data_IF_244459387941
#
_entry.id   IF_244459387941
#
_cell.length_a   1.000
_cell.length_b   1.000
_cell.length_c   1.000
_cell.angle_alpha   90.00
_cell.angle_beta   90.00
_cell.angle_gamma   90.00
#
_symmetry.space_group_name_H-M   'P 1'
#
loop_
_entity.id
_entity.type
_entity.pdbx_description
1 polymer ?
#
# COMPACT_ATOMS: atom_id res chain seq x y z
N UNK A 1 -10.78 -62.81 21.55
CA UNK A 1 -11.83 -61.62 21.37
C UNK A 1 -10.56 -60.71 20.97
N UNK A 2 -10.51 -60.41 19.89
CA UNK A 2 -9.46 -58.96 19.24
C UNK A 2 -9.83 -58.16 19.21
N UNK A 3 -9.70 -57.03 20.32
CA UNK A 3 -9.71 -55.87 21.05
C UNK A 3 -10.00 -55.03 19.65
N UNK A 4 -10.47 -54.60 19.19
CA UNK A 4 -10.21 -53.41 18.07
C UNK A 4 -10.13 -52.26 18.42
N UNK A 5 -9.30 -51.35 18.42
CA UNK A 5 -9.05 -50.32 19.04
C UNK A 5 -10.29 -49.17 18.47
N UNK A 6 -10.79 -48.48 19.32
CA UNK A 6 -11.87 -47.39 19.11
C UNK A 6 -11.63 -46.81 17.92
N UNK A 7 -12.22 -46.56 16.85
CA UNK A 7 -11.60 -45.72 15.64
C UNK A 7 -11.88 -43.88 16.13
N UNK A 8 -12.48 -43.68 17.59
CA UNK A 8 -13.07 -42.21 17.97
C UNK A 8 -11.10 -41.72 18.33
N UNK A 9 -9.99 -42.60 18.15
CA UNK A 9 -8.66 -42.50 18.51
C UNK A 9 -7.65 -42.38 17.95
N UNK A 10 -7.83 -42.30 16.96
CA UNK A 10 -6.79 -41.95 16.02
C UNK A 10 -6.48 -40.63 15.71
N UNK A 11 -5.00 -40.28 15.36
CA UNK A 11 -4.59 -39.17 15.55
C UNK A 11 -4.79 -38.72 13.91
N UNK A 12 -5.51 -37.82 13.72
CA UNK A 12 -5.80 -37.46 12.32
C UNK A 12 -4.08 -36.59 11.21
N UNK A 13 -3.57 -37.07 11.03
CA UNK A 13 -2.29 -37.19 10.52
C UNK A 13 -2.82 -36.84 8.92
N UNK A 14 -3.77 -36.69 8.44
CA UNK A 14 -4.41 -36.11 6.76
C UNK A 14 -3.91 -35.06 7.10
N UNK A 15 -4.35 -34.36 8.34
CA UNK A 15 -4.52 -32.71 8.72
C UNK A 15 -3.32 -32.23 8.16
N UNK A 16 -2.33 -33.06 8.86
CA UNK A 16 -1.05 -32.31 8.31
C UNK A 16 -1.03 -32.04 6.54
N UNK A 17 -1.58 -32.86 5.25
CA UNK A 17 -1.05 -32.25 4.17
C UNK A 17 -2.18 -30.96 3.82
N UNK A 18 -2.93 -30.15 4.67
CA UNK A 18 -3.51 -29.13 4.60
C UNK A 18 -2.32 -27.75 5.27
N UNK A 19 -1.09 -28.42 5.39
CA UNK A 19 -0.44 -27.59 6.08
C UNK A 19 0.89 -27.08 4.77
N UNK A 20 0.95 -27.44 3.60
CA UNK A 20 0.85 -27.37 2.33
C UNK A 20 0.35 -25.95 1.44
N UNK A 21 -0.67 -25.59 2.28
CA UNK A 21 -1.28 -24.33 2.20
C UNK A 21 -0.68 -23.13 2.74
N UNK A 22 0.10 -22.17 1.92
CA UNK A 22 0.30 -21.42 2.62
C UNK A 22 -0.42 -20.39 3.72
N UNK A 23 -0.23 -19.85 4.72
CA UNK A 23 -0.59 -19.03 6.04
C UNK A 23 -1.95 -20.17 6.42
N UNK A 24 -2.43 -21.24 6.12
CA UNK A 24 -2.67 -22.17 6.66
C UNK A 24 -1.97 -23.06 7.34
N UNK A 25 -1.45 -23.42 7.07
CA UNK A 25 0.05 -24.35 7.64
C UNK A 25 0.38 -23.78 8.83
N UNK A 26 0.61 -22.50 9.27
CA UNK A 26 0.90 -22.49 10.30
C UNK A 26 -0.27 -22.69 11.80
N UNK A 27 -1.39 -22.28 11.00
CA UNK A 27 -2.53 -22.49 11.97
C UNK A 27 -2.83 -23.99 12.20
N UNK A 28 -2.79 -24.44 11.21
CA UNK A 28 -2.96 -26.16 10.86
C UNK A 28 -1.67 -27.07 11.78
N UNK A 29 -0.21 -26.67 12.04
CA UNK A 29 0.88 -26.72 12.57
C UNK A 29 0.58 -26.92 14.00
N UNK A 30 0.09 -25.33 14.46
CA UNK A 30 -0.37 -25.12 15.93
C UNK A 30 -0.70 -25.91 16.43
N UNK A 31 -2.29 -26.35 15.67
CA UNK A 31 -3.16 -27.08 16.23
C UNK A 31 -3.23 -28.90 16.21
N UNK A 32 -1.49 -29.23 15.28
CA UNK A 32 -1.38 -30.39 15.41
C UNK A 32 -0.26 -30.55 16.38
N UNK A 33 0.31 -29.79 17.50
CA UNK A 33 1.45 -29.72 17.92
C UNK A 33 0.41 -29.43 19.73
N UNK A 34 -0.58 -28.69 19.57
CA UNK A 34 -1.10 -28.49 20.63
C UNK A 34 -2.52 -30.06 20.94
N UNK A 35 -2.90 -30.21 19.55
CA UNK A 35 -3.60 -31.57 20.06
C UNK A 35 -2.62 -33.01 20.02
N UNK A 36 -1.80 -33.42 19.48
CA UNK A 36 -0.05 -34.29 19.71
C UNK A 36 -0.07 -34.20 21.10
N UNK A 37 0.02 -32.81 22.09
CA UNK A 37 0.68 -33.11 23.41
C UNK A 37 -0.43 -33.13 24.09
N UNK A 38 -1.80 -33.02 23.95
CA UNK A 38 -2.88 -32.59 25.34
C UNK A 38 -3.81 -34.05 24.59
N UNK A 39 -4.63 -34.31 23.73
CA UNK A 39 -5.08 -35.33 23.13
C UNK A 39 -4.69 -36.62 23.01
N UNK A 40 -4.52 -36.47 22.28
CA UNK A 40 -3.43 -38.21 21.49
C UNK A 40 -1.86 -38.64 22.40
N UNK A 41 -1.30 -37.43 22.82
CA UNK A 41 -0.45 -37.71 23.51
C UNK A 41 0.88 -38.59 22.66
N UNK A 42 0.52 -37.95 21.25
CA UNK A 42 1.22 -38.73 20.20
C UNK A 42 2.65 -37.55 19.24
N UNK A 43 3.80 -37.81 19.82
CA UNK A 43 5.62 -37.00 19.45
C UNK A 43 5.46 -36.95 17.76
N UNK A 44 4.73 -37.80 17.20
CA UNK A 44 4.60 -37.74 15.79
C UNK A 44 3.52 -36.20 14.97
N UNK A 45 2.61 -36.16 15.77
CA UNK A 45 1.69 -35.32 15.36
C UNK A 45 2.34 -34.06 15.87
N UNK A 46 3.05 -34.30 16.80
CA UNK A 46 3.97 -32.48 16.82
C UNK A 46 5.00 -32.45 16.17
N UNK A 47 5.65 -33.40 15.83
CA UNK A 47 6.93 -33.28 14.60
C UNK A 47 6.10 -32.86 13.35
N UNK A 48 4.89 -33.60 12.71
CA UNK A 48 4.08 -32.81 11.69
C UNK A 48 4.07 -31.54 11.92
N UNK A 49 2.65 -30.73 12.95
CA UNK A 49 3.11 -29.68 12.89
C UNK A 49 4.13 -28.84 13.34
N UNK A 50 5.55 -29.45 13.57
CA UNK A 50 6.48 -28.81 13.58
C UNK A 50 6.67 -27.98 12.41
N UNK A 51 7.58 -29.20 11.57
CA UNK A 51 7.20 -29.16 9.99
C UNK A 51 6.43 -28.22 9.11
N UNK A 52 5.06 -28.60 9.21
CA UNK A 52 4.66 -27.39 8.79
C UNK A 52 4.39 -26.28 8.81
N UNK A 53 4.81 -25.67 10.46
CA UNK A 53 5.61 -24.12 10.79
C UNK A 53 6.26 -23.94 9.71
N UNK A 54 7.35 -24.66 9.74
CA UNK A 54 8.90 -24.63 9.43
C UNK A 54 8.31 -24.01 7.79
N UNK A 55 7.54 -25.00 7.29
CA UNK A 55 7.77 -25.23 5.61
C UNK A 55 7.17 -24.09 5.39
N UNK A 56 5.82 -23.42 6.12
CA UNK A 56 4.73 -22.29 6.08
C UNK A 56 6.19 -20.92 6.02
N UNK A 57 6.76 -20.89 7.14
CA UNK A 57 7.64 -19.93 7.42
C UNK A 57 8.54 -19.84 6.13
N UNK A 58 9.31 -20.81 5.85
CA UNK A 58 10.43 -20.38 4.65
C UNK A 58 9.74 -20.27 3.43
N UNK A 59 8.21 -20.55 2.78
CA UNK A 59 7.73 -19.74 2.10
C UNK A 59 7.45 -18.80 1.92
N UNK A 60 6.81 -18.57 3.42
CA UNK A 60 6.65 -17.08 3.24
C UNK A 60 7.70 -15.87 3.05
N UNK A 61 9.02 -16.72 3.87
CA UNK A 61 9.86 -16.07 3.14
C UNK A 61 10.72 -15.49 1.97
N UNK A 62 10.80 -16.46 1.15
CA UNK A 62 10.77 -16.53 0.03
C UNK A 62 9.45 -15.84 -0.30
N UNK A 63 8.53 -16.23 -0.82
CA UNK A 63 7.66 -15.10 -1.52
C UNK A 63 7.69 -13.49 -0.93
N UNK A 64 7.73 -13.21 0.40
CA UNK A 64 8.44 -12.13 0.67
C UNK A 64 9.81 -12.05 -0.25
N UNK A 65 10.48 -12.43 -0.13
CA UNK A 65 11.43 -11.92 -0.81
C UNK A 65 11.91 -11.84 -2.36
N UNK A 66 10.63 -12.97 -2.94
CA UNK A 66 10.36 -12.89 -4.10
C UNK A 66 9.91 -11.97 -5.11
N UNK A 67 8.73 -11.29 -3.90
CA UNK A 67 7.61 -10.25 -4.40
C UNK A 67 8.45 -8.68 -4.20
N UNK A 68 9.38 -8.80 -2.93
CA UNK A 68 10.11 -7.40 -2.84
C UNK A 68 11.53 -7.64 -4.33
N UNK A 69 12.04 -8.13 -4.29
CA UNK A 69 12.74 -8.28 -5.09
C UNK A 69 12.18 -7.94 -6.94
N UNK A 70 11.03 -9.21 -7.95
CA UNK A 70 10.48 -8.41 -8.54
C UNK A 70 9.34 -6.68 -8.47
N UNK A 71 9.06 -6.47 -7.33
CA UNK A 71 8.25 -4.91 -6.75
C UNK A 71 8.47 -4.50 -7.38
N UNK A 72 10.11 -4.47 -7.65
CA UNK A 72 10.84 -2.85 -7.76
C UNK A 72 10.53 -2.66 -9.33
N UNK A 73 10.45 -3.80 -10.47
CA UNK A 73 10.24 -3.52 -11.33
C UNK A 73 8.43 -3.28 -11.79
N UNK A 74 7.95 -3.41 -10.81
CA UNK A 74 6.28 -3.36 -11.16
C UNK A 74 5.87 -1.86 -11.30
N UNK A 75 5.98 -1.61 -12.73
CA UNK A 75 5.29 -0.49 -13.27
C UNK A 75 4.03 0.52 -12.48
N UNK A 76 3.41 -0.94 -12.37
CA UNK A 76 2.03 -0.72 -11.88
C UNK A 76 1.69 0.26 -10.84
N UNK A 77 2.04 0.33 -9.73
CA UNK A 77 1.95 0.93 -8.90
C UNK A 77 3.09 2.44 -8.95
N UNK A 78 3.54 2.71 -9.81
CA UNK A 78 4.06 3.78 -10.21
C UNK A 78 3.26 4.77 -11.08
N UNK A 79 2.01 3.74 -11.79
CA UNK A 79 1.03 4.23 -13.00
C UNK A 79 -0.19 4.21 -11.76
N UNK A 80 -0.77 3.81 -10.99
CA UNK A 80 -1.58 4.47 -9.34
C UNK A 80 -1.21 5.66 -8.86
N UNK A 81 0.47 5.39 -8.82
CA UNK A 81 0.64 6.69 -7.91
C UNK A 81 0.67 7.97 -9.41
N UNK A 82 1.32 8.08 -10.25
CA UNK A 82 1.12 9.19 -11.37
C UNK A 82 -0.47 9.59 -11.11
N UNK A 83 -1.60 8.71 -11.55
CA UNK A 83 -2.90 9.05 -11.70
C UNK A 83 -3.37 9.73 -10.35
N UNK A 84 -2.93 8.97 -9.13
CA UNK A 84 -3.40 9.79 -8.31
C UNK A 84 -2.96 10.94 -7.59
N UNK A 85 -1.94 11.23 -7.82
CA UNK A 85 -0.86 12.88 -8.21
C UNK A 85 -1.65 13.43 -8.44
N UNK A 86 -2.30 13.00 -10.09
CA UNK A 86 -2.57 13.91 -11.28
C UNK A 86 -4.07 14.38 -10.93
N UNK A 87 -5.01 13.33 -10.12
CA UNK A 87 -6.07 14.10 -9.77
C UNK A 87 -6.19 15.38 -8.48
N UNK A 88 -5.15 14.37 -7.51
CA UNK A 88 -5.08 14.93 -6.45
C UNK A 88 -4.13 16.96 -6.54
N UNK A 89 -3.35 16.99 -7.90
CA UNK A 89 -3.22 18.19 -8.11
C UNK A 89 -4.33 19.10 -8.90
N UNK A 90 -4.81 18.43 -9.40
CA UNK A 90 -6.09 19.10 -9.95
C UNK A 90 -7.32 19.17 -9.01
N UNK A 91 -7.29 18.91 -8.01
CA UNK A 91 -8.32 19.09 -6.80
C UNK A 91 -7.10 20.16 -6.35
N UNK A 92 -6.34 20.21 -5.77
CA UNK A 92 -5.65 20.94 -4.91
C UNK A 92 -5.76 22.86 -5.90
N UNK A 93 -5.32 22.36 -7.01
CA UNK A 93 -5.53 23.92 -7.96
C UNK A 93 -7.13 24.49 -7.96
N UNK A 94 -8.11 23.42 -7.95
CA UNK A 94 -9.12 24.16 -7.65
C UNK A 94 -9.46 24.96 -5.92
N UNK A 95 -9.26 23.78 -4.92
CA UNK A 95 -8.70 24.51 -4.01
C UNK A 95 -7.82 25.70 -3.87
N UNK A 96 -7.19 25.96 -4.58
CA UNK A 96 -6.34 27.43 -4.50
C UNK A 96 -7.37 28.59 -4.81
N UNK A 97 -7.89 28.43 -6.72
CA UNK A 97 -8.41 29.03 -6.89
C UNK A 97 -10.04 29.42 -6.41
N UNK A 98 -10.58 28.92 -4.91
CA UNK A 98 -11.65 28.65 -4.19
C UNK A 98 -10.94 29.51 -3.23
N UNK A 99 -10.20 29.73 -2.76
CA UNK A 99 -9.16 30.36 -1.56
C UNK A 99 -8.85 31.59 -2.32
N UNK A 100 -8.71 31.73 -3.71
CA UNK A 100 -8.03 33.00 -4.04
C UNK A 100 -9.51 33.89 -4.35
N UNK A 101 -10.29 33.60 -4.42
CA UNK A 101 -12.02 34.13 -4.61
C UNK A 101 -12.22 34.79 -3.37
N UNK A 102 -12.13 33.45 -2.43
CA UNK A 102 -12.01 34.15 -0.79
C UNK A 102 -11.57 35.27 0.00
N UNK A 103 -10.26 35.27 -0.59
CA UNK A 103 -9.08 35.56 0.53
C UNK A 103 -9.07 36.80 -0.65
N UNK A 104 -9.11 36.65 -1.86
CA UNK A 104 -8.50 38.05 -2.98
C UNK A 104 -6.96 37.65 -3.36
N UNK A 105 -6.15 36.68 -2.91
CA UNK A 105 -4.97 36.34 -3.14
C UNK A 105 -4.81 34.77 -3.01
N UNK A 106 -3.99 34.10 -3.84
CA UNK A 106 -3.74 32.94 -3.22
C UNK A 106 -2.33 32.56 -2.10
N UNK A 107 -2.52 31.55 -1.13
CA UNK A 107 -2.27 31.40 -0.07
C UNK A 107 -0.36 31.25 -0.53
N UNK A 108 0.31 31.63 0.78
CA UNK A 108 1.50 31.36 1.00
C UNK A 108 2.10 30.17 0.98
N UNK A 109 1.65 29.24 0.80
CA UNK A 109 1.61 28.32 1.51
C UNK A 109 0.39 26.63 1.14
N UNK A 110 0.55 25.82 0.59
CA UNK A 110 -0.30 24.80 0.54
C UNK A 110 -1.28 24.24 2.06
N UNK A 111 -0.66 24.90 3.11
CA UNK A 111 -1.06 24.44 4.65
C UNK A 111 -2.10 25.47 5.14
N UNK A 112 -2.25 26.66 3.96
CA UNK A 112 -3.18 27.33 4.66
C UNK A 112 -4.21 27.11 3.90
N UNK A 113 -4.50 25.98 2.85
CA UNK A 113 -5.75 25.52 2.33
C UNK A 113 -6.29 24.83 3.63
N UNK A 114 -7.51 24.91 4.49
CA UNK A 114 -8.19 24.86 5.03
C UNK A 114 -8.97 23.50 4.33
N UNK A 115 -8.11 22.16 4.63
CA UNK A 115 -8.74 21.15 4.07
C UNK A 115 -8.94 19.80 4.83
N UNK A 116 -10.56 19.28 5.17
CA UNK A 116 -10.67 18.13 6.02
C UNK A 116 -10.01 16.61 4.98
N UNK A 117 -9.48 17.23 4.24
CA UNK A 117 -8.96 15.71 3.61
C UNK A 117 -7.50 16.33 3.10
N UNK A 118 -6.43 16.56 4.44
CA UNK A 118 -5.37 16.63 4.53
C UNK A 118 -4.14 15.92 3.29
N UNK A 119 -4.99 14.38 3.33
CA UNK A 119 -4.06 13.64 2.26
C UNK A 119 -4.30 13.93 0.94
N UNK A 120 -5.34 14.46 0.65
CA UNK A 120 -4.96 15.32 -1.33
C UNK A 120 -4.26 15.68 -1.76
N UNK A 121 -3.47 16.98 -0.48
CA UNK A 121 -2.07 17.80 -0.52
C UNK A 121 -0.80 17.14 -0.77
N UNK A 122 -0.75 15.93 -0.33
CA UNK A 122 0.73 14.95 -0.26
C UNK A 122 0.60 14.02 -1.26
N UNK A 123 2.07 14.51 -1.68
CA UNK A 123 2.43 14.05 -3.03
C UNK A 123 3.01 12.71 -2.79
N UNK A 124 1.99 11.55 -3.63
CA UNK A 124 2.24 10.36 -3.89
C UNK A 124 3.99 10.15 -4.11
N UNK A 125 4.39 10.74 -5.10
CA UNK A 125 5.20 10.39 -5.71
C UNK A 125 6.43 10.36 -4.77
N UNK A 126 6.46 11.15 -3.81
CA UNK A 126 7.30 11.77 -2.67
C UNK A 126 7.52 10.87 -1.52
N UNK A 127 8.81 10.18 -0.88
CA UNK A 127 9.01 9.93 0.29
C UNK A 127 8.97 10.84 1.40
N UNK A 128 8.11 10.02 2.42
CA UNK A 128 7.92 10.83 3.76
C UNK A 128 7.08 12.34 4.09
N UNK A 129 5.72 11.95 3.44
CA UNK A 129 4.06 12.65 3.52
C UNK A 129 4.78 13.88 3.11
N UNK A 130 5.64 14.27 2.24
CA UNK A 130 5.33 15.83 1.57
C UNK A 130 4.64 16.65 0.42
N UNK A 131 4.45 17.44 0.87
CA UNK A 131 3.33 18.12 -0.10
C UNK A 131 3.70 18.40 -1.07
N UNK A 132 2.93 18.59 -2.48
CA UNK A 132 3.07 19.09 -3.82
C UNK A 132 4.08 20.03 -3.85
N UNK A 133 5.04 20.45 -4.36
CA UNK A 133 5.49 21.57 -4.60
C UNK A 133 4.77 22.78 -5.33
N UNK A 134 4.69 23.66 -4.52
CA UNK A 134 3.97 24.62 -4.21
C UNK A 134 4.89 26.10 -4.36
N UNK A 135 4.54 27.02 -5.50
CA UNK A 135 5.22 28.73 -5.07
C UNK A 135 4.07 29.53 -5.82
N UNK A 136 3.52 30.41 -4.70
CA UNK A 136 2.70 31.89 -5.23
C UNK A 136 3.60 32.60 -5.94
N UNK A 137 3.23 33.21 -6.72
CA UNK A 137 3.93 34.18 -7.55
C UNK A 137 3.32 35.43 -8.30
N UNK A 138 2.59 36.12 -7.35
CA UNK A 138 1.46 36.90 -7.32
C UNK A 138 0.24 36.86 -7.78
N UNK A 139 -0.53 37.07 -8.90
CA UNK A 139 -1.62 36.72 -9.56
C UNK A 139 -1.52 35.07 -10.12
N UNK A 140 -0.48 34.59 -10.41
CA UNK A 140 0.17 32.79 -10.22
C UNK A 140 0.32 32.33 -9.81
N UNK A 141 0.49 31.10 -9.69
CA UNK A 141 1.14 30.25 -8.67
C UNK A 141 1.75 29.02 -9.99
N UNK A 142 2.63 28.06 -9.43
CA UNK A 142 3.37 26.89 -10.15
C UNK A 142 2.63 25.73 -8.94
N UNK A 143 2.74 24.80 -9.44
CA UNK A 143 1.58 23.72 -8.51
C UNK A 143 2.48 22.46 -9.62
N UNK A 144 3.15 21.59 -9.02
CA UNK A 144 3.45 20.03 -9.68
C UNK A 144 4.10 18.97 -8.85
N UNK A 145 4.00 17.91 -8.82
CA UNK A 145 4.47 16.38 -8.66
C UNK A 145 5.67 16.11 -8.77
N UNK A 146 6.92 15.75 -8.30
CA UNK A 146 8.31 15.32 -8.56
C UNK A 146 8.13 14.66 -9.18
N UNK A 147 7.93 13.81 -10.19
CA UNK A 147 7.90 12.65 -10.97
C UNK A 147 8.63 11.82 -10.48
N UNK A 148 9.16 10.44 -11.23
CA UNK A 148 9.45 9.45 -10.49
C UNK A 148 11.40 9.42 -10.11
N UNK A 149 12.11 10.65 -10.52
CA UNK A 149 13.33 11.15 -10.44
C UNK A 149 13.40 11.35 -8.84
N UNK A 150 11.95 11.75 -8.03
CA UNK A 150 12.08 12.79 -7.48
C UNK A 150 13.12 13.95 -7.10
N UNK A 151 12.79 14.90 -8.40
CA UNK A 151 13.45 15.84 -8.74
C UNK A 151 12.70 16.87 -9.27
N UNK A 152 12.56 18.26 -8.36
CA UNK A 152 11.76 19.05 -9.19
C UNK A 152 12.45 19.65 -10.64
N UNK A 153 11.72 20.29 -11.47
CA UNK A 153 11.53 20.89 -12.95
C UNK A 153 12.51 19.79 -13.69
N UNK A 154 11.54 19.06 -14.13
CA UNK A 154 12.20 17.51 -15.02
C UNK A 154 11.25 17.14 -15.79
N UNK A 155 11.81 16.26 -17.09
CA UNK A 155 10.42 15.78 -17.58
C UNK A 155 9.86 15.36 -17.52
N UNK A 156 9.68 14.63 -16.82
CA UNK A 156 8.75 13.73 -15.49
C UNK A 156 7.94 14.06 -14.70
N UNK A 157 8.02 15.58 -14.49
CA UNK A 157 7.12 16.46 -13.26
C UNK A 157 5.91 15.95 -13.68
N UNK A 158 4.69 15.77 -12.89
CA UNK A 158 3.20 15.78 -13.23
C UNK A 158 2.68 17.07 -12.75
N UNK A 159 1.91 17.37 -13.69
CA UNK A 159 1.25 18.83 -13.63
C UNK A 159 -0.03 18.76 -13.44
N UNK A 160 -0.78 19.54 -13.02
CA UNK A 160 -2.41 19.38 -12.52
C UNK A 160 -3.04 19.33 -13.97
N UNK A 161 -4.08 18.56 -14.25
CA UNK A 161 -4.75 18.45 -15.41
C UNK A 161 -6.22 19.55 -15.02
N UNK A 162 -5.99 20.37 -15.43
CA UNK A 162 -7.00 21.51 -15.60
C UNK A 162 -7.77 21.75 -16.77
N UNK A 163 -9.18 21.21 -17.38
CA UNK A 163 -9.78 21.54 -18.52
C UNK A 163 -10.35 23.03 -18.81
N UNK A 164 -9.46 23.48 -19.88
CA UNK A 164 -9.79 24.37 -20.70
C UNK A 164 -11.45 24.80 -20.58
N UNK A 165 -11.84 25.52 -19.94
CA UNK A 165 -13.52 25.39 -19.62
C UNK A 165 -14.04 26.93 -20.42
N UNK A 166 -12.55 27.65 -21.09
CA UNK A 166 -13.51 29.39 -21.23
C UNK A 166 -14.07 30.08 -19.65
N UNK A 167 -14.49 29.36 -19.05
CA UNK A 167 -15.36 30.50 -17.68
C UNK A 167 -14.20 30.27 -16.79
N UNK A 168 -13.31 29.58 -16.17
CA UNK A 168 -12.49 29.93 -15.12
C UNK A 168 -10.98 29.93 -15.43
N UNK A 169 -10.52 31.10 -15.28
CA UNK A 169 -9.14 31.65 -15.57
C UNK A 169 -8.31 30.99 -14.56
N UNK A 170 -7.89 30.03 -14.48
CA UNK A 170 -6.75 29.27 -13.53
C UNK A 170 -5.33 30.26 -13.52
N UNK A 171 -4.97 30.64 -12.15
CA UNK A 171 -3.42 31.14 -12.07
C UNK A 171 -2.27 30.61 -12.18
N UNK A 172 -2.58 28.90 -12.59
CA UNK A 172 -1.93 28.64 -12.60
C UNK A 172 -1.00 28.65 -14.04
N UNK A 173 0.61 28.08 -13.46
CA UNK A 173 1.49 28.01 -14.62
C UNK A 173 2.53 27.01 -15.01
N UNK A 174 2.86 26.68 -15.70
CA UNK A 174 3.89 25.55 -15.95
C UNK A 174 5.37 26.52 -16.58
N UNK A 175 6.47 26.03 -15.86
CA UNK A 175 7.72 26.55 -15.98
C UNK A 175 8.69 25.46 -17.27
#
# INVERSE_FOLDING_TARGET
MTDMPDPKHRPPYLLGLLGLIPIVGAFVGAGLILGGAIAYKSWKLIVIGVLDIVLTSVFCVFTVHYVMHYAKDWNWFHDASIISAQRNLTRAAKKLEFYKYEHGDYPDSLNQLNTDEWSNLIDPMQKGFKNFQYQHRGDQYELFSVGRDHKPHTADDIYPKIPDTGRIHYGWIKE
#
